data_IF_193234484030
#
_entry.id   IF_193234484030
#
_cell.length_a   1.000
_cell.length_b   1.000
_cell.length_c   1.000
_cell.angle_alpha   90.00
_cell.angle_beta   90.00
_cell.angle_gamma   90.00
#
_symmetry.space_group_name_H-M   'P 1'
#
loop_
_entity.id
_entity.type
_entity.pdbx_description
1 polymer ?
#
# COMPACT_ATOMS: atom_id res chain seq x y z
N UNK A 1 12.29 3.03 -8.13
CA UNK A 1 10.60 3.40 -8.34
C UNK A 1 10.15 4.58 -6.93
N UNK A 2 9.66 5.63 -6.87
CA UNK A 2 9.50 6.49 -6.03
C UNK A 2 8.05 5.90 -5.90
N UNK A 3 7.48 5.50 -4.26
CA UNK A 3 6.04 4.86 -4.18
C UNK A 3 5.48 5.58 -2.65
N UNK A 4 4.53 6.38 -3.39
CA UNK A 4 3.60 6.95 -2.35
C UNK A 4 2.90 6.18 -1.31
N UNK A 5 3.30 6.27 -0.02
CA UNK A 5 2.69 5.21 1.23
C UNK A 5 1.55 6.24 1.62
N UNK A 6 0.12 6.00 1.46
CA UNK A 6 -0.55 6.12 2.29
C UNK A 6 -1.41 5.52 3.05
N UNK A 7 -0.84 5.83 4.41
CA UNK A 7 -0.94 4.91 6.18
C UNK A 7 -2.29 5.50 6.61
N UNK A 8 -3.22 4.58 6.30
CA UNK A 8 -4.29 5.14 6.58
C UNK A 8 -4.84 4.47 8.29
N UNK A 9 -4.70 5.04 9.46
CA UNK A 9 -5.03 4.82 10.40
C UNK A 9 -6.24 4.82 10.83
N UNK A 10 -6.61 3.39 11.83
CA UNK A 10 -7.81 2.75 12.51
C UNK A 10 -9.01 3.53 12.44
N UNK A 11 -10.22 2.85 11.89
CA UNK A 11 -11.69 3.52 11.84
C UNK A 11 -12.30 3.66 13.47
N UNK A 12 -11.81 4.23 14.19
CA UNK A 12 -12.36 4.42 15.83
C UNK A 12 -13.34 5.91 15.50
N UNK A 13 -14.72 5.63 15.25
CA UNK A 13 -15.30 6.84 15.54
C UNK A 13 -15.14 7.33 16.54
N UNK A 14 -14.64 8.69 16.60
CA UNK A 14 -13.78 10.03 17.52
C UNK A 14 -15.65 10.57 17.57
N UNK A 15 -16.20 10.31 18.73
CA UNK A 15 -17.41 10.94 19.21
C UNK A 15 -17.54 12.66 18.80
N UNK A 16 -18.74 12.53 18.06
CA UNK A 16 -18.71 14.15 18.40
C UNK A 16 -20.62 14.16 17.38
N UNK A 17 -21.59 13.61 17.64
CA UNK A 17 -22.83 13.92 17.66
C UNK A 17 -23.55 14.57 18.75
N UNK A 18 -23.60 15.97 18.48
CA UNK A 18 -23.91 16.78 19.60
C UNK A 18 -25.50 16.71 19.14
N UNK A 19 -26.39 16.19 20.02
CA UNK A 19 -27.96 15.66 20.47
C UNK A 19 -28.77 16.52 19.92
N UNK A 20 -29.38 16.01 18.63
CA UNK A 20 -31.07 16.36 18.19
C UNK A 20 -31.04 17.86 17.17
N UNK A 21 -32.03 17.69 16.29
CA UNK A 21 -31.72 19.10 15.49
C UNK A 21 -31.12 19.48 14.10
N UNK A 22 -31.40 19.29 13.33
CA UNK A 22 -31.07 20.46 11.79
C UNK A 22 -29.47 19.51 11.24
N UNK A 23 -29.74 19.21 9.87
CA UNK A 23 -28.38 19.26 8.95
C UNK A 23 -27.96 20.17 9.09
N UNK A 24 -26.84 20.66 9.23
CA UNK A 24 -26.00 22.32 9.10
C UNK A 24 -25.26 21.84 7.94
N UNK A 25 -25.29 22.83 7.06
CA UNK A 25 -24.53 23.12 5.35
C UNK A 25 -23.01 22.32 6.23
N UNK A 26 -21.84 21.48 5.30
CA UNK A 26 -20.59 21.55 5.72
C UNK A 26 -20.14 22.38 5.49
N UNK A 27 -20.23 23.48 4.81
CA UNK A 27 -19.21 24.81 5.72
C UNK A 27 -19.43 25.33 6.94
N UNK A 28 -20.12 24.99 7.68
CA UNK A 28 -20.29 25.41 9.28
C UNK A 28 -19.60 24.31 10.07
N UNK A 29 -19.43 22.98 9.28
CA UNK A 29 -18.70 22.27 10.24
C UNK A 29 -16.97 22.73 10.47
N UNK A 30 -17.13 22.78 11.79
CA UNK A 30 -16.18 23.09 13.05
C UNK A 30 -15.14 21.94 14.17
N UNK A 31 -14.40 21.96 13.67
CA UNK A 31 -13.84 20.99 14.37
C UNK A 31 -13.53 21.68 16.09
N UNK A 32 -13.36 20.65 17.10
CA UNK A 32 -12.64 21.20 18.39
C UNK A 32 -10.86 21.77 18.69
N UNK A 33 -10.65 22.97 18.80
CA UNK A 33 -9.32 23.38 19.04
C UNK A 33 -8.06 22.36 19.57
N UNK A 34 -8.74 21.28 20.35
CA UNK A 34 -8.16 19.97 21.30
C UNK A 34 -7.25 19.15 20.45
N UNK A 35 -8.13 18.79 19.06
CA UNK A 35 -7.45 18.44 18.37
C UNK A 35 -6.28 18.17 17.81
N UNK A 36 -5.98 19.71 17.19
CA UNK A 36 -4.76 19.97 16.98
C UNK A 36 -3.71 19.88 17.72
N UNK A 37 -3.79 20.29 19.61
CA UNK A 37 -3.08 19.66 20.42
C UNK A 37 -2.62 18.58 20.37
N UNK A 38 -3.48 17.49 20.26
CA UNK A 38 -3.56 16.34 20.58
C UNK A 38 -3.09 15.83 19.60
N UNK A 39 -2.99 15.75 18.57
CA UNK A 39 -3.25 14.76 16.82
C UNK A 39 -1.67 15.79 16.39
N UNK A 40 -1.59 17.05 16.39
CA UNK A 40 -0.82 17.93 15.46
C UNK A 40 0.46 18.57 16.18
N UNK A 41 0.16 19.00 17.23
CA UNK A 41 1.11 19.69 18.14
C UNK A 41 2.36 18.71 18.71
N UNK A 42 1.24 17.57 19.35
CA UNK A 42 2.24 16.29 19.79
C UNK A 42 3.13 15.24 18.89
N UNK A 43 2.59 15.38 17.74
CA UNK A 43 3.14 14.50 16.26
C UNK A 43 4.47 15.03 16.15
N UNK A 44 4.20 16.66 16.37
CA UNK A 44 5.32 17.72 15.62
C UNK A 44 6.49 17.26 16.78
N UNK A 45 6.23 17.86 17.74
CA UNK A 45 7.08 17.22 18.95
C UNK A 45 7.97 15.78 19.00
N UNK A 46 6.84 14.53 18.27
CA UNK A 46 7.67 13.60 18.22
C UNK A 46 8.62 13.41 16.87
N UNK A 47 8.70 14.06 16.49
CA UNK A 47 9.03 14.46 15.00
C UNK A 47 10.37 15.23 15.19
N UNK A 48 10.23 16.25 16.43
CA UNK A 48 11.70 17.08 16.57
C UNK A 48 12.43 16.15 17.59
N UNK A 49 11.69 14.62 17.98
CA UNK A 49 12.56 14.07 19.48
C UNK A 49 13.47 13.10 18.79
N UNK A 50 12.52 12.70 17.23
CA UNK A 50 13.08 11.36 16.71
C UNK A 50 14.57 11.80 15.68
N UNK A 51 14.28 12.92 15.01
CA UNK A 51 15.04 13.51 14.11
C UNK A 51 15.65 14.46 14.59
N UNK A 52 15.29 15.12 15.43
CA UNK A 52 16.27 16.12 16.10
C UNK A 52 15.57 17.65 16.20
N UNK A 53 15.46 18.90 16.82
CA UNK A 53 15.41 19.83 16.96
C UNK A 53 14.78 20.96 15.85
N UNK A 54 15.81 20.51 14.95
CA UNK A 54 15.82 21.32 13.46
C UNK A 54 14.72 20.75 12.15
N UNK A 55 14.11 20.41 12.82
CA UNK A 55 13.35 19.44 11.84
C UNK A 55 11.45 19.44 12.59
N UNK A 56 11.12 20.35 11.96
CA UNK A 56 9.75 21.18 12.20
C UNK A 56 9.27 20.76 11.17
N UNK A 57 7.46 20.51 11.44
CA UNK A 57 6.13 20.59 10.19
C UNK A 57 6.17 21.56 10.02
N UNK A 58 6.04 21.99 8.72
CA UNK A 58 5.73 23.10 8.06
C UNK A 58 4.04 23.25 8.13
N UNK A 59 3.45 24.23 8.76
CA UNK A 59 1.96 24.73 8.41
C UNK A 59 1.79 24.59 7.35
N UNK A 60 1.27 24.02 6.77
CA UNK A 60 0.82 24.65 4.88
C UNK A 60 -0.59 25.34 4.89
N UNK A 61 -1.70 24.64 5.73
CA UNK A 61 -2.63 25.29 5.55
C UNK A 61 -3.69 24.92 7.17
N UNK A 62 -3.88 26.12 7.30
CA UNK A 62 -5.79 26.15 8.60
C UNK A 62 -6.35 27.20 8.49
N UNK A 63 -7.73 26.71 8.94
CA UNK A 63 -8.22 27.97 9.46
C UNK A 63 -9.00 28.08 10.90
N UNK A 64 -8.54 29.10 11.25
CA UNK A 64 -9.01 28.98 12.97
C UNK A 64 -10.13 29.54 13.09
N UNK A 65 -11.14 28.92 13.79
CA UNK A 65 -12.36 29.98 14.22
C UNK A 65 -11.99 31.21 15.48
N UNK A 66 -12.11 31.93 15.81
CA UNK A 66 -11.94 32.61 16.89
C UNK A 66 -12.75 33.79 17.42
N UNK A 67 -13.25 33.57 18.81
CA UNK A 67 -14.79 34.21 18.99
C UNK A 67 -15.61 33.00 19.80
N UNK A 68 -16.75 32.78 19.85
CA UNK A 68 -17.85 31.93 20.21
C UNK A 68 -18.19 30.95 19.08
N UNK A 69 -19.18 29.89 19.66
CA UNK A 69 -20.07 28.92 18.75
C UNK A 69 -21.12 29.61 18.18
N UNK A 70 -21.79 30.93 18.57
CA UNK A 70 -22.64 31.89 17.90
C UNK A 70 -22.23 32.83 17.43
N UNK A 71 -21.02 33.61 17.42
CA UNK A 71 -20.21 35.25 16.98
C UNK A 71 -18.87 34.38 16.71
N UNK A 72 -17.77 34.59 15.67
CA UNK A 72 -16.54 34.23 15.45
C UNK A 72 -16.45 34.71 14.46
N UNK A 73 -15.19 34.75 14.02
CA UNK A 73 -14.72 35.37 13.05
C UNK A 73 -13.16 33.94 12.59
N UNK A 74 -13.15 33.75 11.35
CA UNK A 74 -12.35 32.84 10.78
C UNK A 74 -10.78 33.65 10.04
N UNK A 75 -9.67 33.45 11.55
CA UNK A 75 -8.52 33.65 10.59
C UNK A 75 -7.52 31.83 10.32
N UNK A 76 -7.18 32.47 8.94
CA UNK A 76 -6.19 31.42 7.95
C UNK A 76 -4.89 31.57 8.03
N UNK A 77 -4.01 30.92 7.47
CA UNK A 77 -2.22 30.96 6.96
C UNK A 77 -2.35 31.93 6.01
N UNK A 78 -3.30 32.23 5.40
CA UNK A 78 -3.11 33.71 4.15
C UNK A 78 -2.85 35.02 4.64
N UNK A 79 -3.92 34.94 5.67
CA UNK A 79 -3.92 36.32 6.55
C UNK A 79 -1.90 37.16 7.55
N UNK A 80 -2.03 35.32 7.63
CA UNK A 80 -0.23 36.03 8.08
C UNK A 80 1.01 36.19 7.32
N UNK A 81 0.28 35.55 5.74
CA UNK A 81 1.34 35.75 4.64
C UNK A 81 1.10 36.64 4.54
N UNK A 82 0.04 37.38 4.44
CA UNK A 82 -0.26 39.11 3.69
C UNK A 82 0.47 40.09 4.43
N UNK A 83 0.90 39.65 5.62
CA UNK A 83 2.05 40.68 6.18
C UNK A 83 3.32 40.17 6.73
N UNK A 84 3.38 38.84 5.38
CA UNK A 84 4.85 38.64 5.94
C UNK A 84 5.42 37.71 6.90
N UNK A 85 4.28 37.13 7.19
CA UNK A 85 4.74 36.57 8.60
C UNK A 85 4.29 34.69 7.99
N UNK A 86 5.19 34.37 8.43
CA UNK A 86 5.49 32.69 7.86
C UNK A 86 4.67 31.49 8.87
N UNK A 87 3.49 31.00 8.81
CA UNK A 87 2.95 30.14 9.84
C UNK A 87 3.89 29.23 10.47
N UNK A 88 4.26 28.83 11.34
CA UNK A 88 4.69 28.23 11.82
C UNK A 88 4.28 27.21 13.11
N UNK A 89 3.85 25.72 13.15
CA UNK A 89 3.64 24.85 14.02
C UNK A 89 3.43 25.03 15.71
N UNK A 90 4.78 25.89 16.25
CA UNK A 90 5.08 26.08 17.18
C UNK A 90 4.18 28.23 17.56
N UNK A 91 4.11 28.46 15.99
CA UNK A 91 3.13 30.05 16.41
C UNK A 91 1.87 29.89 16.72
N UNK A 92 1.52 28.80 16.02
CA UNK A 92 0.27 28.06 16.31
C UNK A 92 -0.19 27.83 17.31
N UNK A 93 0.97 26.82 18.21
CA UNK A 93 0.81 26.46 19.03
C UNK A 93 0.83 27.11 20.46
N UNK A 94 1.62 28.45 20.74
CA UNK A 94 1.60 29.56 21.10
C UNK A 94 0.35 30.26 20.74
N UNK A 95 -0.56 31.10 19.75
CA UNK A 95 -1.28 31.21 19.57
C UNK A 95 -2.86 30.78 20.76
N UNK A 96 -2.79 29.18 20.37
CA UNK A 96 -3.99 28.24 21.02
C UNK A 96 -3.43 29.31 22.16
N UNK A 97 -2.80 28.59 22.76
CA UNK A 97 -2.19 28.86 24.34
C UNK A 97 -2.23 30.26 24.79
N UNK A 98 -2.16 30.90 24.20
CA UNK A 98 -2.39 32.47 24.84
C UNK A 98 -3.36 32.88 24.52
N UNK A 99 -4.58 32.51 23.44
CA UNK A 99 -6.11 32.85 23.59
C UNK A 99 -7.17 31.39 23.41
N UNK A 100 -6.93 30.77 24.62
CA UNK A 100 -7.72 29.16 24.97
C UNK A 100 -8.86 29.61 24.63
N UNK A 101 -9.37 30.58 25.64
CA UNK A 101 -10.94 30.88 25.69
C UNK A 101 -11.55 31.51 24.54
N UNK A 102 -10.65 32.03 23.53
CA UNK A 102 -11.56 32.52 22.29
C UNK A 102 -11.18 31.73 20.68
N UNK A 103 -10.35 30.91 20.70
CA UNK A 103 -10.27 29.76 19.83
C UNK A 103 -10.99 28.47 19.95
N UNK A 104 -12.40 28.80 19.45
CA UNK A 104 -13.09 27.37 19.73
C UNK A 104 -12.70 26.06 19.17
N UNK A 105 -12.45 26.43 18.20
CA UNK A 105 -11.97 25.60 16.91
C UNK A 105 -11.40 26.07 15.80
N UNK A 106 -11.20 25.41 15.12
CA UNK A 106 -11.02 25.53 13.21
C UNK A 106 -12.02 24.19 12.03
N UNK A 107 -12.02 25.23 11.26
CA UNK A 107 -12.96 24.70 9.89
C UNK A 107 -12.48 24.45 8.66
N UNK A 108 -13.03 24.02 7.17
CA UNK A 108 -12.57 23.66 6.27
C UNK A 108 -11.42 25.11 5.98
N UNK A 109 -10.56 24.45 5.45
CA UNK A 109 -9.78 25.43 4.94
C UNK A 109 -9.72 25.46 3.25
N UNK A 110 -10.15 24.16 2.92
CA UNK A 110 -9.71 23.79 0.93
C UNK A 110 -10.83 22.37 0.75
N UNK A 111 -11.42 22.71 -0.07
CA UNK A 111 -12.15 21.24 -0.38
C UNK A 111 -11.71 21.20 -2.23
N UNK A 112 -10.94 19.49 -1.81
CA UNK A 112 -10.70 18.38 -2.73
C UNK A 112 -11.69 18.18 -3.65
N UNK A 113 -12.18 18.90 -4.62
CA UNK A 113 -13.16 18.46 -5.34
C UNK A 113 -13.01 16.78 -6.18
N UNK A 114 -11.92 16.09 -6.34
CA UNK A 114 -11.60 15.38 -6.93
C UNK A 114 -11.39 14.10 -6.66
N UNK A 115 -11.43 14.54 -4.83
CA UNK A 115 -11.61 13.10 -3.68
C UNK A 115 -12.55 13.40 -3.21
N UNK A 116 -13.72 14.46 -3.17
CA UNK A 116 -14.73 14.56 -2.16
C UNK A 116 -14.35 15.09 -1.11
N UNK A 117 -13.20 15.74 -0.32
CA UNK A 117 -12.63 15.92 0.44
C UNK A 117 -12.28 17.02 1.40
N UNK A 118 -13.03 17.60 2.51
CA UNK A 118 -12.94 18.24 3.16
C UNK A 118 -11.25 18.77 3.89
N UNK A 119 -10.64 19.57 3.58
CA UNK A 119 -9.30 19.19 4.25
C UNK A 119 -9.71 20.90 5.15
N UNK A 120 -9.13 20.55 6.45
CA UNK A 120 -8.88 21.43 7.33
C UNK A 120 -7.71 21.72 7.85
N UNK A 121 -6.67 20.60 8.06
CA UNK A 121 -5.66 21.03 8.33
C UNK A 121 -4.44 20.57 7.60
N UNK A 122 -3.46 20.46 6.92
CA UNK A 122 -2.48 20.17 6.22
C UNK A 122 -0.63 20.62 6.76
N UNK A 123 -0.04 20.05 7.18
CA UNK A 123 1.48 19.74 7.73
C UNK A 123 2.17 19.05 7.09
N UNK A 124 3.75 18.99 6.99
CA UNK A 124 4.42 18.79 5.92
C UNK A 124 6.01 18.70 6.47
N UNK A 125 6.26 18.04 5.91
CA UNK A 125 7.64 17.79 6.13
C UNK A 125 8.61 17.21 4.97
N UNK A 126 9.45 17.87 4.54
CA UNK A 126 9.96 17.14 3.27
C UNK A 126 11.64 16.89 3.31
N UNK A 127 12.12 15.62 3.00
CA UNK A 127 13.37 15.50 3.00
C UNK A 127 14.09 15.55 4.94
N UNK A 128 13.24 14.95 5.37
CA UNK A 128 13.82 14.88 6.99
C UNK A 128 15.37 14.22 7.48
N UNK A 129 15.18 13.10 6.27
CA UNK A 129 16.33 12.17 6.41
C UNK A 129 16.34 11.43 4.94
N UNK A 130 17.19 10.78 4.36
CA UNK A 130 17.65 9.78 2.82
C UNK A 130 16.63 9.10 2.83
N UNK A 131 15.95 8.52 4.32
CA UNK A 131 15.16 7.32 4.30
C UNK A 131 14.00 7.75 3.77
N UNK A 132 13.63 8.74 4.25
CA UNK A 132 12.32 9.31 4.12
C UNK A 132 12.09 10.96 3.37
N UNK A 133 11.45 10.71 1.99
CA UNK A 133 11.03 12.07 1.19
C UNK A 133 10.32 12.86 1.96
N UNK A 134 9.16 12.36 2.31
CA UNK A 134 8.44 13.32 3.11
C UNK A 134 7.94 12.80 3.94
N UNK A 135 6.84 13.75 5.40
CA UNK A 135 6.33 13.65 5.86
C UNK A 135 5.46 14.60 6.14
N UNK A 136 3.77 14.03 5.77
CA UNK A 136 2.34 14.59 5.83
C UNK A 136 1.30 14.35 6.68
N UNK A 137 1.01 15.53 7.58
CA UNK A 137 -0.42 15.46 8.23
C UNK A 137 -1.18 16.33 7.90
N UNK A 138 -2.18 15.44 7.68
CA UNK A 138 -3.54 16.16 7.20
C UNK A 138 -5.16 15.69 8.24
N UNK A 139 -5.81 16.62 8.71
CA UNK A 139 -7.27 16.35 9.39
C UNK A 139 -8.22 16.69 7.94
N UNK A 140 -9.27 15.66 7.75
CA UNK A 140 -9.54 15.78 6.73
C UNK A 140 -10.92 15.08 7.19
N UNK A 141 -12.44 15.24 6.32
CA UNK A 141 -13.52 14.62 6.68
C UNK A 141 -13.91 14.34 5.28
N UNK A 142 -14.29 13.25 4.69
CA UNK A 142 -15.00 12.75 3.67
C UNK A 142 -15.92 12.83 3.22
N UNK A 143 -16.96 13.21 2.05
CA UNK A 143 -17.81 13.90 1.40
C UNK A 143 -18.79 12.23 0.52
N UNK A 144 -17.07 11.44 0.62
CA UNK A 144 -17.40 10.61 -0.40
C UNK A 144 -17.98 8.72 0.13
N UNK A 145 -19.10 8.84 0.39
CA UNK A 145 -20.23 7.63 0.68
C UNK A 145 -20.51 7.34 -0.58
N UNK A 146 -20.03 6.55 -1.56
CA UNK A 146 -20.29 5.75 -2.67
C UNK A 146 -22.00 6.17 -2.93
N UNK A 147 -21.85 6.79 -4.12
CA UNK A 147 -23.32 6.95 -4.80
C UNK A 147 -23.94 8.53 -4.59
N UNK A 148 -23.41 9.08 -3.85
CA UNK A 148 -24.68 10.22 -3.92
C UNK A 148 -23.74 11.72 -3.99
N UNK A 149 -23.52 12.04 -5.15
CA UNK A 149 -22.99 13.08 -5.90
C UNK A 149 -24.05 14.26 -5.89
N UNK A 150 -25.16 14.38 -5.41
CA UNK A 150 -26.39 15.38 -5.58
C UNK A 150 -27.42 15.48 -4.73
N UNK A 151 -27.10 15.41 -3.24
CA UNK A 151 -28.06 15.48 -2.41
C UNK A 151 -28.21 16.94 -1.49
N UNK A 152 -28.84 17.89 -1.22
CA UNK A 152 -28.91 19.29 -0.55
C UNK A 152 -27.96 18.81 0.46
N UNK A 153 -27.71 17.65 1.18
CA UNK A 153 -27.43 17.94 3.21
C UNK A 153 -26.21 16.69 3.00
N UNK A 154 -25.17 17.22 2.15
CA UNK A 154 -24.24 16.28 3.08
C UNK A 154 -23.69 16.57 4.67
N UNK A 155 -23.88 15.09 4.94
CA UNK A 155 -23.09 15.31 6.74
C UNK A 155 -21.87 14.90 6.19
N UNK A 156 -20.70 15.41 6.53
CA UNK A 156 -19.39 15.32 6.42
C UNK A 156 -19.32 13.79 7.46
N UNK A 157 -18.58 12.52 6.92
CA UNK A 157 -18.53 11.37 7.64
C UNK A 157 -17.02 11.65 8.46
N UNK A 158 -16.91 11.73 9.50
CA UNK A 158 -15.47 11.28 10.44
C UNK A 158 -14.34 12.76 9.92
N UNK A 159 -14.42 13.19 11.01
CA UNK A 159 -12.95 13.92 11.04
C UNK A 159 -12.08 12.93 11.49
N UNK A 160 -10.90 12.77 10.50
CA UNK A 160 -10.00 11.96 10.21
C UNK A 160 -8.89 12.69 10.79
N UNK A 161 -7.85 12.32 11.04
CA UNK A 161 -6.27 12.22 11.17
C UNK A 161 -5.71 11.40 9.94
N UNK A 162 -5.00 11.82 9.29
CA UNK A 162 -3.84 11.25 7.89
C UNK A 162 -2.54 11.30 8.12
N UNK A 163 -1.68 10.29 8.21
CA UNK A 163 -0.15 10.41 8.64
C UNK A 163 0.28 9.78 7.36
N UNK A 164 0.43 10.44 6.58
CA UNK A 164 1.26 9.98 4.87
C UNK A 164 2.89 10.07 4.62
N UNK A 165 3.28 9.03 4.76
CA UNK A 165 4.92 8.82 4.88
C UNK A 165 5.33 7.90 3.32
N UNK A 166 6.12 9.23 3.03
CA UNK A 166 6.84 8.61 2.04
C UNK A 166 8.23 8.39 1.88
N UNK A 167 8.68 7.09 2.48
CA UNK A 167 9.78 5.94 2.80
C UNK A 167 10.14 5.47 1.76
N UNK A 168 11.77 5.89 1.34
CA UNK A 168 12.39 5.25 0.26
C UNK A 168 12.94 3.98 0.57
N UNK A 169 13.51 3.91 1.85
CA UNK A 169 13.83 2.41 2.52
C UNK A 169 13.52 2.71 3.95
N UNK A 170 13.18 1.12 4.07
CA UNK A 170 12.94 0.97 5.76
C UNK A 170 13.85 0.97 6.28
N UNK A 171 14.12 1.68 7.53
CA UNK A 171 15.06 2.01 8.04
C UNK A 171 15.10 1.93 9.96
N UNK A 172 15.76 1.53 10.65
CA UNK A 172 15.42 1.27 12.14
C UNK A 172 14.61 2.74 12.79
N UNK A 173 15.32 4.26 12.12
CA UNK A 173 14.63 5.44 12.26
C UNK A 173 13.30 5.46 11.95
N UNK A 174 12.56 4.53 10.64
CA UNK A 174 11.59 4.42 10.72
C UNK A 174 10.25 3.86 11.22
N UNK A 175 11.20 2.35 11.89
CA UNK A 175 10.35 1.62 12.99
C UNK A 175 10.43 2.54 14.23
N UNK A 176 11.48 3.29 14.71
CA UNK A 176 11.09 3.70 15.42
C UNK A 176 9.92 4.80 15.38
N UNK A 177 9.87 5.36 14.73
CA UNK A 177 8.76 6.75 13.98
C UNK A 177 7.52 5.86 14.28
N UNK A 178 7.30 4.68 13.95
CA UNK A 178 5.92 3.79 13.76
C UNK A 178 5.35 3.48 15.22
N UNK A 179 6.63 3.17 16.20
CA UNK A 179 6.50 2.65 17.36
C UNK A 179 6.02 3.62 17.89
N UNK A 180 7.18 4.88 18.18
CA UNK A 180 6.34 6.19 18.45
C UNK A 180 5.24 6.59 18.32
N UNK A 181 4.61 6.25 17.02
CA UNK A 181 3.29 6.70 16.42
C UNK A 181 1.94 5.59 17.07
N UNK A 182 2.35 4.67 17.87
CA UNK A 182 1.49 3.35 17.95
C UNK A 182 0.81 2.65 16.71
N UNK A 183 1.62 3.19 15.87
CA UNK A 183 1.40 2.16 14.38
C UNK A 183 2.04 0.90 14.63
N UNK A 184 1.13 0.12 14.51
CA UNK A 184 1.61 -1.48 14.21
C UNK A 184 2.32 -2.02 13.14
N UNK A 185 3.58 -2.03 13.28
CA UNK A 185 4.20 -2.32 12.21
C UNK A 185 3.99 -3.68 11.63
N UNK A 186 3.89 -4.50 12.24
CA UNK A 186 3.07 -6.28 11.98
C UNK A 186 1.94 -6.12 10.53
N UNK A 187 0.91 -5.14 10.98
CA UNK A 187 -0.12 -4.68 10.03
C UNK A 187 0.39 -4.10 8.72
N UNK A 188 1.26 -3.39 8.64
CA UNK A 188 1.81 -2.71 7.30
C UNK A 188 2.61 -3.95 6.47
N UNK A 189 3.33 -4.40 7.56
CA UNK A 189 4.19 -5.78 6.66
C UNK A 189 3.18 -6.66 6.06
N UNK A 190 1.74 -7.01 7.06
CA UNK A 190 0.93 -7.74 6.37
C UNK A 190 0.39 -7.32 5.30
N UNK A 191 -0.04 -6.53 5.33
CA UNK A 191 -0.68 -5.71 3.97
C UNK A 191 0.46 -5.91 2.90
N UNK A 192 1.27 -5.54 3.03
CA UNK A 192 2.79 -5.11 1.76
C UNK A 192 3.32 -6.81 1.16
N UNK A 193 2.71 -8.14 2.34
CA UNK A 193 2.50 -9.19 1.47
C UNK A 193 1.50 -10.13 1.52
N UNK A 194 0.50 -9.05 1.85
CA UNK A 194 -0.89 -9.66 1.03
C UNK A 194 -1.30 -8.59 -0.11
N UNK A 195 -0.91 -7.28 -0.72
CA UNK A 195 -1.21 -6.69 -1.45
C UNK A 195 -0.10 -7.35 -3.11
N UNK A 196 -1.38 -7.85 -3.78
CA UNK A 196 -1.18 -7.61 -5.46
C UNK A 196 -0.57 -8.82 -5.95
N UNK A 197 1.05 -9.78 -5.67
CA UNK A 197 1.67 -10.70 -5.83
C UNK A 197 1.40 -11.66 -5.47
N UNK A 198 1.02 -12.10 -4.25
CA UNK A 198 0.73 -13.40 -3.65
C UNK A 198 -0.71 -13.55 -3.60
N UNK A 199 -1.62 -12.63 -3.57
CA UNK A 199 -3.37 -13.26 -3.79
C UNK A 199 -3.27 -14.05 -5.43
N UNK A 200 -2.82 -13.76 -6.53
CA UNK A 200 -2.67 -14.26 -7.58
C UNK A 200 -1.81 -15.80 -7.30
N UNK A 201 -1.00 -15.51 -6.49
CA UNK A 201 -0.21 -17.13 -6.04
C UNK A 201 -1.05 -18.42 -5.40
N UNK A 202 -1.48 -16.78 -4.58
CA UNK A 202 -2.76 -17.81 -3.20
C UNK A 202 -3.85 -18.60 -4.21
N UNK A 203 -4.29 -17.73 -4.84
CA UNK A 203 -5.63 -18.16 -5.74
C UNK A 203 -5.60 -19.10 -6.59
N UNK A 204 -3.94 -19.53 -7.34
CA UNK A 204 -4.06 -20.71 -7.98
C UNK A 204 -3.15 -21.74 -7.27
N UNK A 205 -3.08 -21.57 -6.04
CA UNK A 205 -2.17 -22.72 -5.26
C UNK A 205 -3.84 -23.18 -4.42
N UNK A 206 -4.96 -22.58 -4.06
CA UNK A 206 -6.24 -23.05 -3.60
C UNK A 206 -7.16 -23.69 -5.19
N UNK A 207 -6.56 -23.30 -6.13
CA UNK A 207 -7.43 -23.43 -7.38
C UNK A 207 -7.02 -24.05 -8.51
N UNK A 208 -6.87 -25.69 -8.99
CA UNK A 208 -6.19 -25.44 -10.04
C UNK A 208 -6.60 -25.07 -11.64
N UNK A 209 -8.22 -24.66 -11.72
CA UNK A 209 -8.31 -24.29 -12.61
C UNK A 209 -7.89 -22.83 -13.03
N UNK A 210 -7.64 -21.72 -11.53
CA UNK A 210 -6.60 -20.62 -11.39
C UNK A 210 -5.45 -20.59 -12.24
N UNK A 211 -4.82 -21.92 -11.87
CA UNK A 211 -3.52 -21.88 -12.03
C UNK A 211 -2.90 -22.22 -13.49
N UNK A 212 -4.12 -23.40 -13.87
CA UNK A 212 -3.69 -23.40 -15.45
C UNK A 212 -3.86 -22.49 -16.43
N UNK A 213 -5.04 -21.74 -15.86
CA UNK A 213 -5.55 -20.58 -17.18
C UNK A 213 -4.29 -19.31 -16.71
N UNK A 214 -3.93 -19.24 -15.44
CA UNK A 214 -2.58 -18.40 -15.50
C UNK A 214 -1.51 -18.90 -16.40
N UNK A 215 -1.12 -20.24 -16.08
CA UNK A 215 0.16 -20.79 -16.68
C UNK A 215 -0.19 -20.70 -18.48
N UNK A 216 -1.75 -20.79 -18.77
CA UNK A 216 -1.75 -21.07 -20.27
C UNK A 216 -1.78 -19.29 -20.86
N UNK A 217 -2.25 -18.59 -19.94
CA UNK A 217 -1.87 -17.03 -20.68
C UNK A 217 -0.54 -16.24 -20.49
N UNK A 218 0.22 -16.72 -19.86
CA UNK A 218 1.69 -16.27 -19.52
C UNK A 218 2.96 -16.95 -20.19
N UNK A 219 2.53 -18.29 -20.80
CA UNK A 219 3.11 -19.48 -21.25
C UNK A 219 2.52 -19.27 -22.76
N UNK A 220 2.62 -19.01 -24.17
CA UNK A 220 1.51 -19.02 -24.51
C UNK A 220 2.26 -20.30 -25.60
N UNK A 221 3.65 -20.64 -25.61
CA UNK A 221 3.78 -21.56 -26.56
C UNK A 221 3.46 -22.99 -25.82
N UNK A 222 2.63 -23.54 -24.34
CA UNK A 222 2.54 -24.52 -23.70
C UNK A 222 1.17 -24.72 -24.32
N UNK A 223 0.92 -26.04 -24.71
CA UNK A 223 -0.04 -26.75 -25.09
C UNK A 223 -1.02 -26.56 -23.48
N UNK A 224 -2.37 -27.05 -24.06
CA UNK A 224 -3.29 -27.36 -22.94
C UNK A 224 -2.86 -28.62 -21.96
N UNK A 225 -2.17 -29.79 -22.53
CA UNK A 225 -1.62 -30.88 -22.54
C UNK A 225 -0.50 -30.90 -21.70
N UNK A 226 0.77 -29.55 -22.28
CA UNK A 226 1.76 -29.48 -21.60
C UNK A 226 1.55 -28.64 -20.31
N UNK A 227 0.53 -28.00 -20.07
CA UNK A 227 0.42 -27.08 -18.94
C UNK A 227 -0.36 -27.98 -17.96
N UNK A 228 -1.46 -29.17 -17.89
CA UNK A 228 -2.30 -30.07 -17.29
C UNK A 228 -1.32 -30.79 -16.77
N UNK A 229 -0.04 -31.22 -17.15
CA UNK A 229 1.00 -32.51 -16.92
C UNK A 229 1.85 -31.57 -15.60
N UNK A 230 2.47 -30.03 -16.09
CA UNK A 230 2.92 -29.40 -15.23
C UNK A 230 1.97 -29.45 -13.81
N UNK A 231 0.76 -28.94 -14.36
CA UNK A 231 0.10 -28.94 -12.77
C UNK A 231 -0.37 -30.09 -12.02
N UNK A 232 -0.37 -31.30 -13.45
CA UNK A 232 -0.38 -32.78 -12.32
C UNK A 232 0.93 -32.66 -11.19
N UNK A 233 2.04 -32.56 -11.87
CA UNK A 233 3.45 -32.75 -11.03
C UNK A 233 3.69 -32.35 -10.05
N UNK A 234 2.70 -30.90 -9.98
CA UNK A 234 2.62 -29.44 -8.46
C UNK A 234 1.83 -30.31 -7.64
N UNK A 235 0.70 -30.66 -7.80
CA UNK A 235 -0.15 -31.37 -7.17
C UNK A 235 0.27 -32.56 -6.43
N UNK A 236 0.52 -33.29 -7.15
CA UNK A 236 1.16 -34.94 -6.78
C UNK A 236 2.05 -34.25 -5.65
N UNK A 237 3.26 -33.59 -5.62
CA UNK A 237 4.11 -33.14 -5.08
C UNK A 237 3.86 -32.42 -4.26
N UNK A 238 2.75 -31.70 -3.61
CA UNK A 238 2.46 -30.52 -3.06
C UNK A 238 3.54 -29.06 -3.19
N UNK A 239 3.71 -28.99 -4.40
CA UNK A 239 4.63 -28.26 -4.33
C UNK A 239 3.56 -26.69 -4.86
N UNK A 240 4.32 -25.62 -4.65
CA UNK A 240 3.66 -23.98 -4.11
C UNK A 240 3.39 -23.27 -5.68
N UNK A 241 3.24 -22.63 -6.20
CA UNK A 241 3.02 -21.60 -7.09
C UNK A 241 4.32 -21.06 -8.28
N UNK A 242 4.83 -20.97 -7.13
CA UNK A 242 6.38 -20.38 -7.90
C UNK A 242 7.25 -21.72 -8.63
N UNK A 243 6.66 -23.01 -7.98
CA UNK A 243 7.79 -24.42 -8.72
C UNK A 243 6.96 -24.37 -10.17
N UNK A 244 5.36 -24.47 -10.06
CA UNK A 244 4.98 -24.49 -11.14
C UNK A 244 4.92 -23.38 -12.31
N UNK A 245 5.19 -21.76 -11.72
CA UNK A 245 5.44 -21.08 -12.53
C UNK A 245 6.93 -21.05 -13.25
N UNK A 246 7.84 -21.44 -12.08
CA UNK A 246 8.69 -21.86 -12.62
C UNK A 246 9.28 -22.60 -13.70
N UNK A 247 8.39 -24.14 -13.53
CA UNK A 247 8.43 -25.31 -14.61
C UNK A 247 8.10 -25.47 -15.79
N UNK A 248 6.58 -24.09 -16.02
CA UNK A 248 5.94 -23.78 -17.16
C UNK A 248 7.09 -22.91 -18.12
N UNK A 249 7.77 -21.81 -17.14
CA UNK A 249 8.68 -20.80 -18.00
C UNK A 249 9.71 -21.47 -18.69
N UNK A 250 10.67 -22.46 -18.12
CA UNK A 250 11.56 -23.21 -18.38
C UNK A 250 11.34 -24.16 -20.29
N UNK A 251 9.83 -24.73 -19.48
CA UNK A 251 9.28 -26.01 -20.50
C UNK A 251 8.89 -24.77 -22.27
N UNK A 252 8.58 -23.28 -21.99
CA UNK A 252 7.94 -22.32 -22.64
C UNK A 252 9.21 -21.85 -23.41
N UNK A 253 10.47 -21.88 -22.83
CA UNK A 253 11.39 -21.23 -23.44
C UNK A 253 12.41 -22.62 -24.30
N UNK A 254 12.36 -24.00 -23.21
CA UNK A 254 12.94 -24.91 -24.36
C UNK A 254 12.03 -25.02 -25.52
N UNK A 255 10.52 -25.22 -25.46
CA UNK A 255 9.66 -25.14 -27.04
C UNK A 255 10.16 -24.20 -27.51
N UNK A 256 10.30 -22.85 -27.61
CA UNK A 256 10.62 -21.87 -28.26
C UNK A 256 11.32 -22.17 -29.15
N UNK A 257 12.70 -22.21 -28.84
CA UNK A 257 13.82 -23.04 -28.81
C UNK A 257 13.98 -23.77 -29.91
N UNK A 258 13.14 -25.17 -29.81
CA UNK A 258 12.91 -26.39 -30.30
C UNK A 258 12.29 -25.95 -31.43
N UNK A 259 11.32 -25.41 -31.73
CA UNK A 259 9.89 -24.30 -32.73
C UNK A 259 10.69 -23.96 -33.88
N UNK A 260 12.08 -23.07 -33.21
CA UNK A 260 12.86 -22.29 -34.10
C UNK A 260 13.61 -23.27 -35.14
N UNK A 261 14.29 -24.76 -34.50
CA UNK A 261 15.19 -25.43 -34.95
C UNK A 261 14.71 -26.77 -36.09
N UNK A 262 12.84 -27.20 -35.37
CA UNK A 262 12.18 -28.28 -36.04
C UNK A 262 10.58 -27.66 -36.60
N UNK A 263 10.48 -27.79 -37.46
CA UNK A 263 9.37 -27.41 -38.63
C UNK A 263 8.14 -27.63 -37.54
N UNK A 264 7.68 -26.79 -36.86
CA UNK A 264 6.19 -26.21 -36.50
C UNK A 264 5.36 -27.31 -35.29
N UNK A 265 5.20 -28.06 -35.34
CA UNK A 265 4.58 -28.93 -34.50
C UNK A 265 5.05 -30.26 -33.20
N UNK A 266 6.49 -29.18 -32.78
CA UNK A 266 7.20 -30.07 -31.28
C UNK A 266 6.25 -29.85 -30.55
N UNK A 267 5.95 -31.13 -29.68
CA UNK A 267 4.99 -31.50 -28.84
C UNK A 267 6.26 -31.67 -27.29
N UNK A 268 6.42 -30.97 -26.46
CA UNK A 268 7.06 -31.93 -25.53
C UNK A 268 6.72 -33.00 -24.95
N UNK A 269 7.37 -34.03 -24.62
CA UNK A 269 7.29 -35.18 -23.87
C UNK A 269 7.50 -35.14 -22.54
N UNK A 270 6.69 -36.25 -21.91
CA UNK A 270 6.66 -36.48 -20.58
C UNK A 270 8.16 -36.77 -20.28
N UNK A 271 9.08 -36.94 -21.06
CA UNK A 271 10.54 -36.70 -20.16
C UNK A 271 11.08 -35.46 -19.96
N UNK A 272 10.44 -34.87 -21.19
CA UNK A 272 10.91 -32.92 -21.16
C UNK A 272 10.58 -32.56 -19.49
N UNK A 273 8.91 -32.70 -19.60
CA UNK A 273 8.35 -32.33 -17.96
C UNK A 273 8.89 -32.68 -16.66
N UNK A 274 9.56 -33.82 -16.72
CA UNK A 274 10.15 -34.43 -16.17
C UNK A 274 11.35 -34.27 -15.58
N UNK A 275 12.02 -33.93 -16.85
CA UNK A 275 13.37 -33.00 -16.47
C UNK A 275 12.85 -32.07 -15.85
N UNK A 276 12.46 -30.88 -16.37
CA UNK A 276 11.99 -29.39 -15.69
C UNK A 276 11.95 -29.67 -14.13
N UNK A 277 10.52 -30.43 -13.95
CA UNK A 277 10.36 -30.45 -12.52
C UNK A 277 12.22 -31.20 -11.66
N UNK A 278 12.62 -31.91 -11.97
CA UNK A 278 14.20 -32.25 -11.50
C UNK A 278 15.06 -30.91 -11.65
N UNK A 279 14.78 -30.34 -12.61
CA UNK A 279 15.70 -28.65 -12.36
C UNK A 279 14.90 -28.07 -11.53
N UNK A 280 13.97 -27.92 -11.72
CA UNK A 280 13.03 -27.18 -10.53
C UNK A 280 13.07 -27.63 -9.25
N UNK A 281 13.51 -28.71 -8.86
CA UNK A 281 13.51 -29.50 -7.65
C UNK A 281 15.16 -28.91 -7.08
N UNK A 282 16.07 -29.25 -7.62
CA UNK A 282 17.57 -28.67 -7.52
C UNK A 282 17.32 -27.13 -7.48
N UNK A 283 17.33 -26.16 -8.32
CA UNK A 283 17.22 -24.76 -8.14
C UNK A 283 16.31 -24.09 -6.65
N UNK A 284 15.18 -25.27 -6.24
CA UNK A 284 14.78 -24.22 -4.81
C UNK A 284 15.46 -24.70 -3.48
N UNK A 285 16.53 -26.06 -3.89
CA UNK A 285 17.18 -27.00 -3.20
C UNK A 285 16.63 -28.17 -2.23
N UNK A 286 15.82 -28.57 -2.77
CA UNK A 286 14.79 -29.59 -2.67
C UNK A 286 15.42 -31.06 -2.87
N UNK A 287 15.48 -31.88 -2.28
CA UNK A 287 16.28 -33.64 -2.51
C UNK A 287 14.74 -34.36 -3.63
N UNK A 288 15.79 -34.26 -4.57
CA UNK A 288 15.11 -35.19 -5.98
C UNK A 288 14.21 -36.48 -5.29
N UNK A 289 14.89 -36.86 -4.13
CA UNK A 289 14.06 -38.41 -3.68
C UNK A 289 12.49 -38.11 -3.56
N UNK A 290 12.62 -36.97 -3.02
CA UNK A 290 10.57 -36.33 -2.55
C UNK A 290 10.03 -36.12 -3.75
N UNK A 291 10.38 -36.22 -5.55
CA UNK A 291 9.90 -35.97 -6.62
C UNK A 291 9.42 -37.30 -7.18
N UNK A 292 7.67 -37.30 -6.76
CA UNK A 292 6.77 -38.54 -7.55
C UNK A 292 6.93 -37.97 -9.33
N UNK A 293 7.14 -38.82 -10.34
CA UNK A 293 7.02 -38.72 -11.64
C UNK A 293 6.27 -40.17 -12.17
N UNK A 294 5.67 -39.59 -13.43
CA UNK A 294 5.46 -40.93 -14.43
C UNK A 294 6.42 -42.03 -14.13
N UNK A 295 5.54 -43.48 -14.10
CA UNK A 295 6.09 -44.52 -14.61
C UNK A 295 6.85 -44.66 -16.07
N UNK A 296 7.94 -45.67 -16.29
CA UNK A 296 8.28 -45.97 -17.35
C UNK A 296 8.54 -44.53 -18.44
N UNK A 297 9.63 -43.72 -17.90
CA UNK A 297 10.34 -42.80 -18.57
C UNK A 297 11.73 -42.76 -18.99
N UNK A 298 12.22 -42.14 -19.82
CA UNK A 298 13.42 -42.89 -20.98
C UNK A 298 14.73 -41.95 -20.15
N UNK A 299 15.10 -42.58 -19.01
CA UNK A 299 16.35 -41.68 -18.55
C UNK A 299 17.05 -40.95 -19.12
N UNK A 300 17.49 -41.97 -20.58
CA UNK A 300 18.66 -40.62 -21.65
C UNK A 300 18.46 -40.14 -22.27
N UNK A 301 16.67 -39.52 -22.55
CA UNK A 301 16.06 -38.43 -22.80
C UNK A 301 15.88 -37.55 -21.80
N UNK A 302 15.69 -37.87 -20.68
CA UNK A 302 15.42 -36.69 -19.28
C UNK A 302 16.99 -36.21 -19.46
N UNK A 303 17.86 -37.10 -19.22
CA UNK A 303 19.24 -36.26 -18.93
C UNK A 303 19.48 -35.52 -19.99
N UNK A 304 19.38 -35.10 -21.52
CA UNK A 304 19.64 -34.86 -22.47
C UNK A 304 18.58 -33.42 -22.27
N UNK A 305 17.79 -33.30 -21.82
CA UNK A 305 16.62 -32.60 -21.74
C UNK A 305 16.94 -31.61 -20.30
N UNK A 306 17.58 -32.25 -19.61
CA UNK A 306 18.50 -31.86 -18.32
C UNK A 306 19.36 -30.40 -18.97
N UNK A 307 20.39 -31.20 -19.79
CA UNK A 307 21.02 -30.50 -20.45
C UNK A 307 20.71 -29.11 -21.22
N UNK A 308 19.53 -29.19 -21.58
CA UNK A 308 19.25 -28.16 -22.51
C UNK A 308 18.68 -27.48 -21.62
N UNK A 309 17.70 -27.76 -20.68
CA UNK A 309 16.83 -26.80 -19.57
C UNK A 309 18.20 -26.08 -18.44
N UNK A 310 19.09 -26.94 -18.51
CA UNK A 310 19.69 -25.93 -17.04
C UNK A 310 20.68 -24.60 -18.16
N UNK A 311 20.30 -24.65 -19.30
CA UNK A 311 20.70 -23.24 -20.04
C UNK A 311 20.09 -22.51 -19.59
N UNK A 312 18.68 -22.34 -19.32
CA UNK A 312 17.62 -21.12 -19.15
C UNK A 312 17.90 -20.62 -17.49
N UNK A 313 18.44 -21.28 -16.89
CA UNK A 313 18.64 -21.31 -14.91
C UNK A 313 19.54 -20.15 -14.59
N UNK A 314 20.76 -20.43 -15.67
CA UNK A 314 22.16 -20.05 -15.74
C UNK A 314 22.51 -18.35 -16.17
#
# INVERSE_FOLDING_TARGET
MDYNLEVTASEAPVKNYVAGGEILPFEYVVAESEILEKEIIKFNQKIKEIFGKKYDLKLNSIRLCVGTDENYVTIDESNLKEVDIIPTIQGLQEFIQANKKSVFGFTIRRYDTKKGNLIFCECELNHPIFDIQSIKIKILASLSQRGLYMQKHHVAYGLHVYYILNVSRFSDMIIRLFNELNIPIEMIYLKRKSSIQNWRATECELDEKNLKNYLQFNYTHLSHSDVDQVVSIVRENKFNFEFANMMADLLNKMKLDRIEIEDALYSLGQEDIAAAAKVVVNYFGFNEQNLSLPSNLDFNIIKKSIDELDRYIH
#
